data_IF_598675717217
#
_entry.id   IF_598675717217
#
_cell.length_a   1.000
_cell.length_b   1.000
_cell.length_c   1.000
_cell.angle_alpha   90.00
_cell.angle_beta   90.00
_cell.angle_gamma   90.00
#
_symmetry.space_group_name_H-M   'P 1'
#
loop_
_entity.id
_entity.type
_entity.pdbx_description
1 polymer ?
#
# COMPACT_ATOMS: atom_id res chain seq x y z
N UNK A 1 27.70 -31.60 -41.47
CA UNK A 1 28.18 -31.79 -40.23
C UNK A 1 28.71 -30.45 -39.33
N UNK A 2 28.39 -30.60 -38.42
CA UNK A 2 29.14 -29.15 -37.98
C UNK A 2 30.06 -29.77 -36.75
N UNK A 3 31.51 -30.19 -37.15
CA UNK A 3 32.50 -31.07 -36.06
C UNK A 3 32.34 -30.40 -35.28
N UNK A 4 32.25 -29.17 -34.49
CA UNK A 4 32.29 -28.57 -33.42
C UNK A 4 31.06 -29.05 -31.93
N UNK A 5 30.00 -29.73 -32.82
CA UNK A 5 28.84 -30.36 -31.79
C UNK A 5 29.31 -31.53 -31.25
N UNK A 6 30.37 -32.16 -31.65
CA UNK A 6 31.21 -33.48 -31.01
C UNK A 6 32.05 -32.94 -30.13
N UNK A 7 33.06 -31.62 -30.01
CA UNK A 7 33.66 -31.14 -28.92
C UNK A 7 33.17 -29.96 -27.67
N UNK A 8 32.01 -30.10 -28.00
CA UNK A 8 31.10 -29.46 -26.50
C UNK A 8 30.82 -30.47 -25.66
N UNK A 9 31.49 -30.45 -24.91
CA UNK A 9 31.75 -30.52 -23.60
C UNK A 9 30.30 -29.68 -22.62
N UNK A 10 29.32 -30.83 -22.47
CA UNK A 10 28.04 -30.31 -21.14
C UNK A 10 28.91 -30.17 -20.43
N UNK A 11 28.11 -29.76 -19.38
CA UNK A 11 28.28 -29.61 -17.36
C UNK A 11 28.07 -31.09 -17.00
N UNK A 12 28.69 -30.99 -16.19
CA UNK A 12 28.61 -32.43 -15.52
C UNK A 12 27.37 -33.06 -14.85
N UNK A 13 26.49 -32.23 -14.51
CA UNK A 13 25.04 -32.23 -14.63
C UNK A 13 24.22 -33.23 -15.17
N UNK A 14 24.94 -33.14 -17.16
CA UNK A 14 24.34 -33.79 -18.08
C UNK A 14 24.88 -34.89 -18.43
N UNK A 15 24.91 -35.73 -18.20
CA UNK A 15 25.13 -37.35 -18.29
C UNK A 15 24.85 -37.75 -19.60
N UNK A 16 24.92 -37.09 -20.29
CA UNK A 16 24.10 -37.67 -21.91
C UNK A 16 25.23 -36.98 -23.07
N UNK A 17 25.50 -37.87 -24.47
CA UNK A 17 26.44 -37.11 -25.60
C UNK A 17 25.54 -36.51 -26.62
N UNK A 18 25.92 -35.41 -26.92
CA UNK A 18 25.21 -34.68 -27.97
C UNK A 18 24.98 -35.14 -29.30
N UNK A 19 23.65 -35.85 -29.84
CA UNK A 19 23.24 -36.68 -30.76
C UNK A 19 23.17 -35.71 -31.99
N UNK A 20 23.27 -36.32 -33.47
CA UNK A 20 23.20 -35.33 -34.61
C UNK A 20 21.81 -35.33 -34.88
N UNK A 21 21.92 -34.09 -35.65
CA UNK A 21 20.29 -33.69 -36.09
C UNK A 21 19.28 -34.56 -36.84
N UNK A 22 19.70 -35.22 -37.45
CA UNK A 22 19.09 -36.68 -37.81
C UNK A 22 18.40 -36.67 -37.06
N UNK A 23 18.46 -37.31 -35.65
CA UNK A 23 17.43 -37.50 -34.80
C UNK A 23 16.55 -36.66 -34.10
N UNK A 24 16.34 -35.35 -34.47
CA UNK A 24 15.33 -34.39 -34.03
C UNK A 24 13.82 -34.71 -34.22
N UNK A 25 13.68 -35.60 -34.68
CA UNK A 25 11.98 -35.93 -34.80
C UNK A 25 11.93 -36.88 -33.79
N UNK A 26 13.25 -37.95 -33.33
CA UNK A 26 12.66 -38.96 -32.09
C UNK A 26 13.16 -38.22 -31.23
N UNK A 27 13.43 -37.20 -31.05
CA UNK A 27 13.94 -36.50 -29.39
C UNK A 27 12.09 -36.07 -28.96
N UNK A 28 11.35 -35.77 -29.91
CA UNK A 28 9.78 -35.30 -29.27
C UNK A 28 9.23 -36.80 -28.63
N UNK A 29 9.42 -37.89 -28.68
CA UNK A 29 9.49 -38.91 -27.80
C UNK A 29 10.19 -39.64 -26.83
N UNK A 30 11.18 -39.48 -26.74
CA UNK A 30 12.16 -39.79 -25.67
C UNK A 30 12.36 -38.73 -24.94
N UNK A 31 12.33 -37.26 -25.27
CA UNK A 31 13.33 -36.09 -24.45
C UNK A 31 11.86 -35.20 -24.49
N UNK A 32 10.85 -35.53 -24.78
CA UNK A 32 9.89 -34.66 -24.23
C UNK A 32 8.84 -34.83 -22.87
N UNK A 33 9.43 -36.02 -22.45
CA UNK A 33 8.99 -36.56 -21.04
C UNK A 33 9.90 -36.48 -19.67
N UNK A 34 11.23 -36.16 -20.39
CA UNK A 34 12.26 -35.63 -19.32
C UNK A 34 12.60 -34.13 -19.28
N UNK A 35 12.28 -33.63 -20.45
CA UNK A 35 12.98 -32.59 -20.05
C UNK A 35 12.30 -31.10 -20.09
N UNK A 36 10.66 -31.19 -20.70
CA UNK A 36 9.63 -30.38 -20.95
C UNK A 36 9.38 -30.08 -19.17
N UNK A 37 10.26 -29.53 -18.83
CA UNK A 37 9.19 -28.88 -17.20
C UNK A 37 7.74 -28.46 -17.29
N UNK A 38 6.70 -29.21 -16.88
CA UNK A 38 5.33 -28.31 -16.76
C UNK A 38 5.11 -26.90 -16.90
N UNK A 39 6.14 -26.28 -16.75
CA UNK A 39 6.37 -24.77 -17.19
C UNK A 39 6.74 -24.62 -18.87
N UNK A 40 7.25 -25.15 -19.56
CA UNK A 40 7.57 -25.41 -20.77
C UNK A 40 6.09 -25.93 -22.09
N UNK A 41 5.71 -26.37 -21.05
CA UNK A 41 4.29 -27.77 -21.20
C UNK A 41 3.37 -26.53 -21.63
N UNK A 42 3.19 -25.66 -20.01
CA UNK A 42 2.59 -24.76 -20.21
C UNK A 42 2.51 -24.04 -21.34
N UNK A 43 3.61 -23.17 -21.49
CA UNK A 43 3.34 -22.24 -22.80
C UNK A 43 2.64 -22.64 -24.04
N UNK A 44 2.54 -24.11 -24.34
CA UNK A 44 1.78 -24.19 -25.90
C UNK A 44 0.71 -24.60 -25.19
N UNK A 45 0.29 -24.39 -24.02
CA UNK A 45 -1.78 -23.78 -23.90
C UNK A 45 -1.53 -22.61 -23.68
N UNK A 46 -1.09 -21.68 -23.33
CA UNK A 46 -1.44 -20.36 -22.71
C UNK A 46 -1.91 -19.68 -24.33
N UNK A 47 -1.70 -19.82 -25.52
CA UNK A 47 -2.62 -19.32 -26.58
C UNK A 47 -3.99 -19.92 -26.34
N UNK A 48 -4.38 -21.14 -26.14
CA UNK A 48 -5.72 -21.51 -25.99
C UNK A 48 -6.87 -20.77 -24.54
N UNK A 49 -5.90 -20.97 -23.59
CA UNK A 49 -5.98 -20.28 -22.25
C UNK A 49 -6.51 -18.55 -22.20
N UNK A 50 -5.74 -18.02 -23.37
CA UNK A 50 -6.01 -16.64 -23.48
C UNK A 50 -7.30 -16.22 -24.32
N UNK A 51 -7.57 -17.58 -25.12
CA UNK A 51 -8.47 -17.10 -26.23
C UNK A 51 -9.97 -17.42 -25.46
N UNK A 52 -9.59 -18.26 -24.57
CA UNK A 52 -10.92 -18.85 -23.58
C UNK A 52 -11.09 -17.88 -22.72
N UNK A 53 -10.53 -17.47 -21.85
CA UNK A 53 -10.20 -16.78 -20.48
C UNK A 53 -9.96 -15.59 -20.18
N UNK A 54 -9.63 -14.99 -21.43
CA UNK A 54 -9.05 -13.26 -21.45
C UNK A 54 -7.95 -13.38 -21.54
N UNK A 55 -7.19 -11.94 -21.20
CA UNK A 55 -5.83 -11.68 -21.13
C UNK A 55 -4.95 -12.45 -20.08
N UNK A 56 -3.90 -12.64 -19.77
CA UNK A 56 -2.81 -12.96 -18.70
C UNK A 56 -2.89 -12.46 -17.71
N UNK A 57 -3.35 -10.96 -17.60
CA UNK A 57 -4.21 -10.40 -16.17
C UNK A 57 -5.30 -10.82 -15.78
N UNK A 58 -5.76 -11.07 -16.70
CA UNK A 58 -7.43 -11.88 -16.03
C UNK A 58 -7.01 -13.52 -15.36
N UNK A 59 -5.89 -14.31 -16.33
CA UNK A 59 -5.57 -15.91 -15.42
C UNK A 59 -4.74 -15.68 -14.57
N UNK A 60 -3.97 -14.99 -14.53
CA UNK A 60 -2.75 -14.98 -13.90
C UNK A 60 -3.41 -14.83 -12.40
N UNK A 61 -2.42 -15.81 -11.39
CA UNK A 61 -2.79 -15.52 -10.25
C UNK A 61 -1.70 -14.50 -9.44
N UNK A 62 -0.98 -13.68 -10.41
CA UNK A 62 0.38 -13.01 -9.53
C UNK A 62 -0.65 -11.68 -8.42
N UNK A 63 -1.67 -11.30 -9.16
CA UNK A 63 -2.63 -10.13 -7.85
C UNK A 63 -3.18 -10.92 -6.77
N UNK A 64 -2.60 -12.17 -6.41
CA UNK A 64 -2.96 -13.09 -5.14
C UNK A 64 -2.20 -13.15 -4.06
N UNK A 65 -0.59 -13.35 -4.96
CA UNK A 65 0.55 -13.29 -4.49
C UNK A 65 1.07 -12.85 -3.39
N UNK A 66 0.61 -11.54 -3.12
CA UNK A 66 1.13 -10.19 -2.43
C UNK A 66 0.06 -11.03 -1.13
N UNK A 67 -0.66 -11.26 -1.17
CA UNK A 67 -1.97 -11.57 -0.24
C UNK A 67 -1.70 -13.06 0.71
N UNK A 68 -1.05 -14.09 -0.64
CA UNK A 68 -0.61 -15.39 -0.24
C UNK A 68 0.65 -15.24 0.87
N UNK A 69 1.31 -14.17 0.25
CA UNK A 69 2.88 -13.84 1.45
C UNK A 69 2.87 -13.10 2.75
N UNK A 70 1.63 -12.34 2.41
CA UNK A 70 0.87 -11.92 4.27
C UNK A 70 0.54 -13.17 4.80
N UNK A 71 -0.19 -14.10 4.43
CA UNK A 71 -0.75 -14.83 4.81
C UNK A 71 0.35 -16.15 5.52
N UNK A 72 1.56 -15.87 4.68
CA UNK A 72 2.55 -17.18 4.73
C UNK A 72 3.05 -16.34 6.25
N UNK A 73 3.49 -15.99 6.25
CA UNK A 73 4.32 -15.31 7.08
C UNK A 73 3.20 -15.02 8.53
N UNK A 74 2.03 -15.72 8.95
CA UNK A 74 1.53 -15.82 9.60
C UNK A 74 1.13 -17.30 10.30
N UNK A 75 2.40 -17.84 9.78
CA UNK A 75 1.89 -19.53 9.81
C UNK A 75 3.32 -19.62 10.41
N UNK A 76 3.71 -20.43 11.31
CA UNK A 76 4.70 -20.54 12.20
C UNK A 76 5.92 -22.14 12.02
N UNK A 77 4.68 -22.89 11.16
CA UNK A 77 5.21 -24.02 10.96
C UNK A 77 4.11 -24.94 10.33
N UNK A 78 4.74 -26.09 9.23
CA UNK A 78 3.57 -26.32 8.27
C UNK A 78 2.41 -27.65 9.53
N UNK A 79 2.84 -27.51 10.29
CA UNK A 79 1.81 -28.72 11.07
C UNK A 79 0.28 -27.95 11.39
N UNK A 80 -0.48 -28.40 10.96
CA UNK A 80 -1.78 -27.62 10.87
C UNK A 80 -1.73 -26.12 9.94
N UNK A 81 -1.63 -25.80 9.57
CA UNK A 81 -0.74 -24.29 8.80
C UNK A 81 -2.08 -23.74 8.56
N UNK A 82 -3.56 -24.51 7.89
CA UNK A 82 -4.61 -23.51 8.33
C UNK A 82 -5.24 -23.14 9.33
N UNK A 83 -4.95 -24.09 10.17
CA UNK A 83 -5.69 -23.56 11.17
C UNK A 83 -5.04 -22.46 11.72
N UNK A 84 -3.61 -22.45 11.79
CA UNK A 84 -2.89 -21.76 12.14
C UNK A 84 -3.06 -19.94 11.32
N UNK A 85 -3.22 -20.16 10.59
CA UNK A 85 -3.65 -18.80 9.85
C UNK A 85 -5.25 -18.40 9.47
N UNK A 86 -5.68 -19.01 9.78
CA UNK A 86 -7.58 -19.08 10.32
C UNK A 86 -7.51 -18.41 11.59
N UNK A 87 -7.04 -19.13 13.02
CA UNK A 87 -7.06 -18.39 14.37
C UNK A 87 -5.92 -17.41 14.09
N UNK A 88 -5.03 -17.21 13.56
CA UNK A 88 -3.98 -15.85 13.76
C UNK A 88 -5.27 -14.96 13.07
N UNK A 89 -5.59 -14.97 11.16
CA UNK A 89 -6.51 -14.03 11.02
C UNK A 89 -7.52 -12.82 11.69
N UNK A 90 -8.26 -14.26 12.55
CA UNK A 90 -9.39 -14.00 13.45
C UNK A 90 -8.67 -13.09 14.59
N UNK A 91 -7.80 -13.71 15.39
CA UNK A 91 -6.95 -12.77 16.24
C UNK A 91 -6.98 -11.29 15.85
N UNK A 92 -6.54 -11.08 14.91
CA UNK A 92 -6.06 -9.91 14.17
C UNK A 92 -7.09 -8.82 13.95
N UNK A 93 -8.31 -9.38 13.41
CA UNK A 93 -9.98 -9.25 12.98
C UNK A 93 -10.18 -8.50 14.45
N UNK A 94 -10.07 -9.53 15.74
CA UNK A 94 -10.72 -9.01 16.78
C UNK A 94 -9.83 -7.76 17.75
N UNK A 95 -8.31 -8.12 17.40
CA UNK A 95 -7.77 -6.50 17.96
C UNK A 95 -7.88 -5.14 16.95
N UNK A 96 -8.08 -5.40 15.79
CA UNK A 96 -8.89 -4.57 15.20
C UNK A 96 -10.00 -3.74 15.68
N UNK A 97 -11.03 -4.48 15.96
CA UNK A 97 -12.28 -4.11 16.24
C UNK A 97 -12.28 -3.90 17.56
N UNK A 98 -11.50 -3.87 18.43
CA UNK A 98 -10.96 -3.33 19.84
C UNK A 98 -10.20 -1.76 20.01
N UNK A 99 -9.38 -1.97 18.97
CA UNK A 99 -8.80 -0.80 18.84
C UNK A 99 -9.72 -0.24 18.09
N UNK A 100 -10.68 0.04 17.18
CA UNK A 100 -11.65 0.63 16.86
C UNK A 100 -12.56 1.31 18.18
N UNK A 101 -13.11 0.22 18.75
CA UNK A 101 -13.62 0.52 19.93
C UNK A 101 -13.06 1.47 20.86
N UNK A 102 -11.68 1.68 21.38
CA UNK A 102 -10.80 2.31 22.14
C UNK A 102 -10.78 3.75 21.71
N UNK A 103 -10.87 4.02 20.55
CA UNK A 103 -10.57 5.29 19.51
C UNK A 103 -11.83 6.29 19.68
N UNK A 104 -13.24 5.57 20.20
CA UNK A 104 -14.37 6.29 20.28
C UNK A 104 -14.41 7.30 21.88
N UNK A 105 -13.47 7.14 22.16
CA UNK A 105 -12.96 7.93 23.65
C UNK A 105 -12.32 9.09 22.99
N UNK A 106 -12.92 10.36 22.49
CA UNK A 106 -12.42 11.85 21.85
C UNK A 106 -11.97 11.66 20.38
N UNK A 107 -12.28 10.96 19.17
CA UNK A 107 -12.13 11.22 18.14
C UNK A 107 -13.19 11.59 17.64
N UNK A 108 -13.70 13.25 17.04
CA UNK A 108 -15.11 12.82 16.39
C UNK A 108 -14.14 13.34 14.93
N UNK A 109 -15.13 12.31 14.65
CA UNK A 109 -14.95 11.94 12.81
C UNK A 109 -15.60 12.88 11.94
N UNK A 110 -15.09 14.39 11.95
CA UNK A 110 -15.69 15.46 11.31
C UNK A 110 -15.31 15.53 9.72
N UNK A 111 -16.26 15.44 9.49
CA UNK A 111 -16.18 15.36 7.68
C UNK A 111 -15.06 14.40 7.10
N UNK A 112 -15.21 12.66 7.25
CA UNK A 112 -14.72 11.58 6.54
C UNK A 112 -13.45 11.72 6.54
N UNK A 113 -12.98 12.49 7.18
CA UNK A 113 -11.18 12.28 7.95
C UNK A 113 -11.19 12.37 9.11
N UNK A 114 -10.20 11.97 10.27
CA UNK A 114 -9.59 12.14 11.76
C UNK A 114 -8.93 13.16 12.00
N UNK A 115 -9.48 14.01 12.85
CA UNK A 115 -8.08 14.80 13.86
C UNK A 115 -8.44 14.06 15.14
N UNK A 116 -6.63 14.48 15.57
CA UNK A 116 -6.07 13.83 16.42
C UNK A 116 -5.18 14.51 16.69
N UNK A 117 -5.47 14.72 18.59
CA UNK A 117 -4.05 15.74 19.05
C UNK A 117 -2.72 15.01 18.66
N UNK A 118 -2.55 14.75 17.96
CA UNK A 118 -1.21 14.52 17.64
C UNK A 118 -0.32 15.07 16.82
N UNK A 119 1.15 15.68 16.58
CA UNK A 119 1.87 17.02 16.30
C UNK A 119 1.76 17.15 14.68
N UNK A 120 1.56 15.05 13.97
CA UNK A 120 0.98 15.16 12.50
C UNK A 120 -0.54 15.82 12.34
N UNK A 121 -1.07 15.33 12.95
CA UNK A 121 -2.54 15.28 12.37
C UNK A 121 -3.80 16.02 13.34
N UNK A 122 -2.91 17.07 13.59
CA UNK A 122 -3.42 18.15 14.84
C UNK A 122 -3.85 19.17 14.13
N UNK A 123 -4.01 19.54 12.58
CA UNK A 123 -4.28 20.69 11.72
C UNK A 123 -5.14 20.49 10.83
N UNK A 124 -5.93 21.64 10.28
CA UNK A 124 -7.20 21.30 9.44
C UNK A 124 -7.22 22.65 9.20
N UNK A 125 -7.82 23.28 7.91
CA UNK A 125 -7.96 24.43 7.38
C UNK A 125 -9.44 24.40 7.13
N UNK A 126 -10.24 24.88 7.05
CA UNK A 126 -11.48 25.83 6.99
C UNK A 126 -11.40 26.49 5.07
N UNK A 127 -12.45 26.78 5.02
CA UNK A 127 -12.60 27.50 3.31
C UNK A 127 -12.39 28.83 3.44
N UNK A 128 -12.02 29.41 4.43
CA UNK A 128 -11.32 31.33 4.57
C UNK A 128 -9.94 30.59 4.67
N UNK A 129 -9.38 29.78 4.17
CA UNK A 129 -7.45 29.44 4.01
C UNK A 129 -7.06 29.42 5.39
N UNK A 130 -7.95 29.70 6.75
CA UNK A 130 -7.57 29.91 8.17
C UNK A 130 -6.63 28.55 8.11
N UNK A 131 -5.48 28.12 8.85
CA UNK A 131 -5.51 26.79 9.50
C UNK A 131 -5.40 27.13 11.47
N UNK A 132 -6.07 26.17 11.58
CA UNK A 132 -6.18 25.72 12.81
C UNK A 132 -5.50 24.77 13.25
N UNK A 133 -4.77 24.14 14.79
CA UNK A 133 -4.76 23.43 15.25
C UNK A 133 -5.97 23.14 16.70
N UNK A 134 -6.33 21.80 16.12
CA UNK A 134 -7.56 20.87 16.84
C UNK A 134 -7.16 20.75 18.25
N UNK A 135 -8.13 20.90 19.01
CA UNK A 135 -7.79 21.38 20.54
C UNK A 135 -8.92 20.09 20.92
N UNK A 136 -9.69 19.73 20.56
CA UNK A 136 -11.14 18.77 20.94
C UNK A 136 -12.37 18.75 19.72
N UNK A 137 -13.53 18.38 20.09
CA UNK A 137 -14.59 18.77 19.29
C UNK A 137 -16.01 18.66 20.28
N UNK A 138 -17.19 19.75 20.19
CA UNK A 138 -18.06 19.61 21.60
C UNK A 138 -19.21 19.46 20.30
N UNK A 139 -19.88 18.88 20.88
CA UNK A 139 -21.40 18.79 20.37
C UNK A 139 -22.37 19.27 20.90
N UNK A 140 -22.57 20.74 20.23
CA UNK A 140 -23.90 21.65 20.33
C UNK A 140 -24.97 21.39 19.75
N UNK A 141 -26.02 20.88 20.58
CA UNK A 141 -27.14 19.90 20.00
C UNK A 141 -27.25 19.10 18.90
N UNK A 142 -27.55 19.54 17.84
CA UNK A 142 -27.55 18.42 16.53
C UNK A 142 -26.51 18.77 15.73
N UNK A 143 -25.59 19.53 16.19
CA UNK A 143 -24.54 20.26 15.38
C UNK A 143 -23.02 19.48 16.10
N UNK A 144 -22.14 19.10 15.57
CA UNK A 144 -21.33 19.08 15.16
C UNK A 144 -19.84 19.60 15.41
N UNK A 145 -19.35 20.88 16.40
CA UNK A 145 -18.11 22.08 15.94
C UNK A 145 -16.59 21.18 16.93
N UNK A 146 -15.72 21.45 15.67
CA UNK A 146 -14.50 21.38 16.21
C UNK A 146 -13.73 22.76 16.93
N UNK A 147 -13.20 22.51 18.09
CA UNK A 147 -12.29 23.22 19.00
C UNK A 147 -10.94 23.54 18.11
N UNK A 148 -10.37 24.86 17.81
CA UNK A 148 -9.02 24.93 17.69
C UNK A 148 -8.47 26.18 17.88
N UNK A 149 -7.29 26.45 17.85
CA UNK A 149 -6.29 27.38 18.00
C UNK A 149 -6.15 27.71 16.57
N UNK A 150 -6.62 29.25 16.39
CA UNK A 150 -6.18 29.52 15.08
C UNK A 150 -4.75 30.18 14.81
N UNK A 151 -3.94 29.77 13.67
CA UNK A 151 -2.65 30.98 13.42
C UNK A 151 -2.99 32.41 13.10
N UNK A 152 -2.06 33.11 13.86
CA UNK A 152 -2.32 34.48 12.96
C UNK A 152 -1.95 34.91 12.08
N UNK A 153 -0.40 34.41 11.24
CA UNK A 153 0.03 34.45 10.19
C UNK A 153 0.46 33.32 10.00
N UNK A 154 0.53 32.55 8.74
CA UNK A 154 0.65 31.99 8.07
C UNK A 154 1.15 32.68 6.59
N UNK A 155 2.29 32.05 5.74
CA UNK A 155 2.66 31.52 4.38
C UNK A 155 3.03 30.58 3.39
N UNK A 156 2.68 30.82 2.32
CA UNK A 156 2.83 29.76 1.38
C UNK A 156 4.57 29.13 1.60
N UNK A 157 4.97 28.13 1.97
CA UNK A 157 6.28 27.68 2.27
C UNK A 157 7.43 27.72 1.16
N UNK A 158 6.89 27.67 -0.07
CA UNK A 158 7.59 28.04 -1.83
C UNK A 158 6.60 29.12 -2.71
N UNK A 159 7.59 29.71 -2.98
CA UNK A 159 7.06 30.39 -4.33
C UNK A 159 7.26 30.08 -5.70
N UNK A 160 8.52 28.91 -5.98
CA UNK A 160 8.78 28.57 -7.14
C UNK A 160 8.53 27.04 -7.39
N UNK A 161 8.06 26.43 -8.41
CA UNK A 161 7.72 26.84 -9.85
C UNK A 161 6.20 27.92 -9.97
N UNK A 162 5.60 27.61 -8.71
CA UNK A 162 4.36 28.93 -8.29
C UNK A 162 4.41 28.61 -7.25
N UNK A 163 3.38 29.57 -6.10
CA UNK A 163 3.06 29.37 -4.69
C UNK A 163 2.46 28.30 -3.99
N UNK A 164 2.84 27.49 -3.24
CA UNK A 164 2.80 26.12 -2.18
C UNK A 164 1.33 26.55 -2.01
N UNK A 165 0.94 27.79 -1.40
CA UNK A 165 -0.84 28.12 -1.16
C UNK A 165 -1.97 27.47 -1.99
N UNK A 166 -1.43 27.06 -3.58
CA UNK A 166 -2.59 26.56 -4.43
C UNK A 166 -2.77 25.01 -4.03
N UNK A 167 -1.50 24.60 -3.37
CA UNK A 167 -1.57 22.96 -3.12
C UNK A 167 -1.90 22.87 -1.29
N UNK A 168 -2.79 23.79 -0.98
CA UNK A 168 -2.58 23.84 0.66
C UNK A 168 -1.25 23.72 1.28
N UNK A 169 -0.31 24.08 0.69
CA UNK A 169 1.25 24.29 1.78
C UNK A 169 1.30 25.36 1.91
N UNK A 170 1.84 25.12 3.49
CA UNK A 170 1.94 26.24 4.16
C UNK A 170 3.13 26.39 5.37
N UNK A 171 3.96 27.09 5.75
CA UNK A 171 4.62 27.91 6.76
C UNK A 171 3.94 29.16 7.76
N UNK A 172 3.83 28.31 9.13
CA UNK A 172 3.45 28.88 10.15
C UNK A 172 4.57 28.55 11.11
N UNK A 173 4.05 29.74 12.35
CA UNK A 173 5.41 29.51 13.64
C UNK A 173 4.47 29.72 14.57
N UNK A 174 4.51 28.52 15.69
CA UNK A 174 4.28 28.32 16.29
C UNK A 174 4.05 29.31 17.67
N UNK A 175 4.58 30.30 17.70
CA UNK A 175 4.43 31.76 17.99
C UNK A 175 3.22 32.26 17.80
N UNK A 176 2.78 32.36 16.62
CA UNK A 176 1.83 33.11 15.59
C UNK A 176 0.70 31.92 16.24
N UNK A 177 0.67 30.69 16.94
CA UNK A 177 -0.65 30.55 16.90
C UNK A 177 -1.46 30.79 18.66
N UNK A 178 -2.60 31.68 18.13
CA UNK A 178 -3.56 32.12 19.08
C UNK A 178 -3.68 30.86 20.32
N UNK A 179 -4.03 31.47 21.41
CA UNK A 179 -4.29 30.11 22.13
C UNK A 179 -5.45 30.72 22.39
N UNK A 180 -6.69 31.21 22.07
CA UNK A 180 -8.01 31.50 22.22
C UNK A 180 -8.87 30.01 21.49
N UNK A 181 -9.54 29.43 22.32
CA UNK A 181 -9.93 28.10 21.55
C UNK A 181 -11.43 28.84 20.83
N UNK A 182 -11.01 28.56 19.69
CA UNK A 182 -12.52 28.95 18.58
C UNK A 182 -13.21 27.97 18.29
N UNK A 183 -14.56 27.83 18.30
CA UNK A 183 -15.32 26.68 17.49
C UNK A 183 -15.90 26.67 15.93
N UNK A 184 -15.25 26.20 15.26
CA UNK A 184 -15.69 25.69 13.86
C UNK A 184 -16.66 24.86 13.73
N UNK A 185 -17.46 25.30 12.89
CA UNK A 185 -18.47 24.31 11.94
C UNK A 185 -18.11 23.13 11.01
N UNK A 186 -18.18 21.91 11.62
CA UNK A 186 -18.17 20.73 10.80
C UNK A 186 -18.14 21.25 9.22
N UNK A 187 -19.06 22.14 8.53
CA UNK A 187 -19.18 22.12 7.40
C UNK A 187 -18.22 23.49 6.81
N UNK A 188 -17.71 23.98 7.60
CA UNK A 188 -17.23 24.93 7.38
C UNK A 188 -15.44 24.17 7.37
N UNK A 189 -15.26 23.08 7.65
CA UNK A 189 -13.59 22.54 7.42
C UNK A 189 -13.96 22.14 6.32
N UNK A 190 -12.49 22.65 5.56
CA UNK A 190 -12.17 22.39 4.42
C UNK A 190 -11.67 21.17 4.11
N UNK A 191 -10.32 21.06 4.82
CA UNK A 191 -9.59 19.68 4.66
C UNK A 191 -8.11 19.31 5.72
N UNK A 192 -7.97 18.57 6.20
CA UNK A 192 -6.83 17.74 7.14
C UNK A 192 -5.67 18.22 6.51
N UNK A 193 -5.04 18.94 7.27
CA UNK A 193 -3.15 19.40 7.00
C UNK A 193 -2.78 18.40 7.98
N UNK A 194 -1.63 18.06 7.47
CA UNK A 194 -0.76 17.08 8.03
C UNK A 194 1.15 18.27 8.56
N UNK A 195 1.07 18.25 9.48
CA UNK A 195 2.33 19.08 10.15
C UNK A 195 3.51 18.00 9.85
N UNK A 196 4.54 18.66 9.47
CA UNK A 196 6.18 18.50 9.23
C UNK A 196 6.84 19.33 10.13
N UNK A 197 7.31 19.25 11.28
CA UNK A 197 8.30 20.21 11.72
C UNK A 197 9.72 20.24 10.80
N UNK A 198 9.84 21.55 10.38
CA UNK A 198 11.18 22.32 9.70
C UNK A 198 12.29 22.78 10.82
N UNK A 199 13.30 21.91 10.76
CA UNK A 199 14.32 22.58 11.50
C UNK A 199 15.02 23.45 11.13
N UNK A 200 15.01 24.80 11.63
CA UNK A 200 15.80 26.31 11.27
C UNK A 200 17.15 25.68 11.11
N UNK A 201 18.01 25.21 10.32
CA UNK A 201 19.61 25.54 10.28
C UNK A 201 19.14 27.05 11.11
N UNK A 202 19.90 27.58 12.10
CA UNK A 202 20.27 28.75 12.55
C UNK A 202 22.45 28.98 11.87
#
# INVERSE_FOLDING_TARGET
MSAHMEQLRLPSDFNRRLRNLHYVDLWKASEFKMFVNSNVHNLLHVYEELYRYGDLSTISAYPFESKLHEIKQLVRSGRHSLVQAVNRLTELQRVKAARISKTETTDSRVTGFTLRDNFRDQCFMTFGGCIFLYKGAQQVGDTTTTQGCQFSQQAPFFLHPYPSQNLNIYSANMRDLNHAIVNVFCDNVMCKLAAVETITED
#
